data_IF_906864010043
#
_entry.id   IF_906864010043
#
_cell.length_a   1.000
_cell.length_b   1.000
_cell.length_c   1.000
_cell.angle_alpha   90.00
_cell.angle_beta   90.00
_cell.angle_gamma   90.00
#
_symmetry.space_group_name_H-M   'P 1'
#
loop_
_entity.id
_entity.type
_entity.pdbx_description
1 polymer ?
#
# COMPACT_ATOMS: atom_id res chain seq x y z
N UNK A 1 1.40 33.53 -23.90
CA UNK A 1 1.23 31.97 -23.76
C UNK A 1 2.09 31.60 -23.29
N UNK A 2 2.09 31.05 -21.84
CA UNK A 2 1.96 30.64 -21.21
C UNK A 2 2.14 29.16 -21.32
N UNK A 3 2.58 28.24 -21.39
CA UNK A 3 2.89 26.75 -21.36
C UNK A 3 1.71 26.50 -20.13
N UNK A 4 0.45 26.34 -20.78
CA UNK A 4 -0.02 25.24 -19.21
C UNK A 4 0.47 24.43 -19.06
N UNK A 5 0.88 24.70 -17.45
CA UNK A 5 1.59 23.36 -16.90
C UNK A 5 0.61 21.95 -17.23
N UNK A 6 0.52 20.97 -17.98
CA UNK A 6 -0.23 19.93 -17.62
C UNK A 6 0.35 19.38 -16.74
N UNK A 7 -1.03 19.59 -15.50
CA UNK A 7 -1.00 18.99 -14.43
C UNK A 7 -1.06 17.72 -14.40
N UNK A 8 -0.39 16.62 -14.57
CA UNK A 8 -0.47 15.59 -14.84
C UNK A 8 -1.78 15.05 -14.11
N UNK A 9 -2.15 14.70 -14.49
CA UNK A 9 -3.35 14.06 -13.91
C UNK A 9 -3.29 12.02 -14.28
N UNK A 10 -3.44 11.71 -13.04
CA UNK A 10 -2.57 10.60 -13.11
C UNK A 10 -3.50 9.57 -14.03
N UNK A 11 -2.70 8.99 -15.01
CA UNK A 11 -2.82 8.12 -16.25
C UNK A 11 -3.78 7.07 -15.66
N UNK A 12 -3.84 6.61 -14.51
CA UNK A 12 -5.06 5.73 -13.99
C UNK A 12 -5.66 5.97 -12.78
N UNK A 13 -6.79 5.82 -12.70
CA UNK A 13 -7.68 5.87 -11.50
C UNK A 13 -7.41 4.08 -10.95
N UNK A 14 -6.86 4.25 -9.78
CA UNK A 14 -6.59 2.90 -8.71
C UNK A 14 -7.47 2.81 -7.45
N UNK A 15 -8.04 1.81 -7.31
CA UNK A 15 -8.71 1.56 -6.12
C UNK A 15 -8.55 0.22 -5.36
N UNK A 16 -8.56 -0.20 -4.27
CA UNK A 16 -8.53 -1.20 -3.63
C UNK A 16 -9.53 -2.05 -3.79
N UNK A 17 -9.17 -3.36 -4.39
CA UNK A 17 -10.49 -3.95 -4.34
C UNK A 17 -10.39 -5.34 -3.34
N UNK A 18 -9.56 -6.26 -2.92
CA UNK A 18 -9.16 -6.80 -1.78
C UNK A 18 -8.02 -7.54 -1.23
N UNK A 19 -7.51 -7.96 -0.20
CA UNK A 19 -6.30 -8.59 -0.02
C UNK A 19 -6.11 -7.80 1.51
N UNK A 20 -4.90 -8.03 2.00
CA UNK A 20 -3.90 -9.12 1.29
C UNK A 20 -4.59 -11.15 1.91
N UNK A 21 -4.82 -11.47 0.81
CA UNK A 21 -5.11 -12.67 1.11
C UNK A 21 -3.72 -13.87 0.99
N UNK A 22 -3.44 -15.07 1.09
CA UNK A 22 -2.70 -15.88 0.79
C UNK A 22 -3.45 -16.35 -0.33
N UNK A 23 -2.17 -16.84 -1.65
CA UNK A 23 -2.39 -17.10 -2.80
C UNK A 23 -2.36 -18.92 -3.05
N UNK A 24 -2.96 -19.40 -3.21
CA UNK A 24 -3.79 -20.54 -3.39
C UNK A 24 -2.46 -21.66 -4.24
N UNK A 25 -1.92 -22.64 -3.31
CA UNK A 25 -0.54 -23.32 -3.28
C UNK A 25 0.52 -22.40 -3.09
N UNK A 26 0.62 -21.47 -2.56
CA UNK A 26 1.85 -20.40 -1.78
C UNK A 26 1.29 -19.93 -0.78
N UNK A 27 1.17 -20.36 0.23
CA UNK A 27 0.99 -19.69 1.77
C UNK A 27 1.70 -18.48 2.16
N UNK A 28 3.15 -19.02 1.61
CA UNK A 28 3.96 -17.84 2.04
C UNK A 28 4.21 -16.45 1.13
N UNK A 29 3.21 -16.43 0.25
CA UNK A 29 2.98 -15.62 -0.47
C UNK A 29 1.41 -14.88 -0.65
N UNK A 30 0.96 -13.29 -0.21
CA UNK A 30 0.29 -12.77 -0.10
C UNK A 30 -0.65 -12.29 -1.34
N UNK A 31 -1.84 -12.10 -1.29
CA UNK A 31 -1.57 -10.98 -2.63
C UNK A 31 -3.08 -9.96 -2.26
N UNK A 32 -2.88 -8.84 -3.03
CA UNK A 32 -3.71 -8.03 -2.84
C UNK A 32 -4.24 -7.72 -4.38
N UNK A 33 -5.44 -7.49 -4.58
CA UNK A 33 -6.05 -6.91 -6.26
C UNK A 33 -6.47 -5.36 -5.71
N UNK A 34 -6.33 -4.86 -6.99
CA UNK A 34 -6.79 -3.42 -7.44
C UNK A 34 -7.36 -3.27 -8.76
N UNK A 35 -8.54 -2.44 -8.34
CA UNK A 35 -9.24 -2.23 -9.81
C UNK A 35 -8.05 -0.89 -10.33
N UNK A 36 -8.01 -1.40 -11.58
CA UNK A 36 -7.26 -0.23 -12.04
C UNK A 36 -7.74 0.42 -13.98
N UNK A 37 -7.91 1.28 -13.89
CA UNK A 37 -8.72 2.41 -15.29
C UNK A 37 -8.16 3.69 -15.41
N UNK A 38 -7.90 3.64 -16.80
CA UNK A 38 -7.38 4.62 -17.76
C UNK A 38 -8.31 5.30 -18.34
N UNK A 39 -8.42 6.80 -18.35
CA UNK A 39 -9.02 7.38 -18.63
C UNK A 39 -9.51 7.29 -20.48
N UNK A 40 -8.58 6.94 -20.85
CA UNK A 40 -8.70 6.20 -22.43
C UNK A 40 -9.50 5.04 -22.85
N UNK A 41 -9.57 4.05 -21.15
CA UNK A 41 -10.13 2.80 -21.47
C UNK A 41 -11.35 2.27 -21.63
N UNK A 42 -11.82 1.57 -22.29
CA UNK A 42 -13.62 1.28 -22.12
C UNK A 42 -13.72 0.78 -20.77
N UNK A 43 -12.82 0.20 -20.21
CA UNK A 43 -13.44 -0.92 -19.08
C UNK A 43 -12.49 -0.85 -17.87
N UNK A 44 -12.29 -0.85 -16.62
CA UNK A 44 -11.14 -1.05 -15.98
C UNK A 44 -11.05 -2.26 -15.59
N UNK A 45 -9.56 -2.72 -15.07
CA UNK A 45 -8.97 -4.03 -15.24
C UNK A 45 -8.81 -4.28 -13.79
N UNK A 46 -8.62 -5.86 -13.58
CA UNK A 46 -7.96 -6.03 -12.42
C UNK A 46 -6.70 -6.48 -12.35
N UNK A 47 -6.17 -6.14 -11.13
CA UNK A 47 -4.29 -6.32 -10.72
C UNK A 47 -3.93 -7.01 -9.37
N UNK A 48 -4.00 -8.27 -9.93
CA UNK A 48 -3.15 -8.80 -8.52
C UNK A 48 -1.91 -8.48 -8.32
N UNK A 49 -1.63 -8.26 -7.04
CA UNK A 49 -0.31 -7.88 -6.87
C UNK A 49 0.42 -9.14 -5.52
N UNK A 50 1.16 -9.91 -6.12
CA UNK A 50 1.96 -10.52 -4.95
C UNK A 50 3.09 -10.26 -4.28
N UNK A 51 3.08 -10.69 -3.32
CA UNK A 51 4.08 -10.53 -1.89
C UNK A 51 4.73 -11.19 -1.02
N UNK A 52 5.28 -11.67 -0.97
CA UNK A 52 6.20 -12.85 -0.24
C UNK A 52 6.21 -12.11 1.18
N UNK A 53 6.32 -13.17 2.08
CA UNK A 53 6.47 -12.84 3.83
C UNK A 53 7.32 -12.47 4.27
N UNK A 54 8.40 -12.81 3.89
CA UNK A 54 9.95 -13.03 3.83
C UNK A 54 10.27 -11.15 3.27
N UNK A 55 9.64 -10.95 2.69
CA UNK A 55 10.39 -9.53 1.56
C UNK A 55 9.39 -8.55 2.40
N UNK A 56 7.98 -8.87 2.52
CA UNK A 56 7.39 -7.80 3.50
C UNK A 56 8.34 -7.81 5.16
N UNK A 57 8.47 -8.75 5.90
CA UNK A 57 9.18 -8.84 6.89
C UNK A 57 10.70 -7.66 7.16
N UNK A 58 11.14 -8.23 5.78
CA UNK A 58 12.16 -7.84 5.52
C UNK A 58 12.17 -6.31 5.21
N UNK A 59 11.07 -5.78 4.87
CA UNK A 59 10.64 -4.11 4.43
C UNK A 59 9.93 -3.45 6.16
N UNK A 60 9.55 -4.64 7.07
CA UNK A 60 8.66 -4.00 7.28
C UNK A 60 10.16 -3.59 8.85
N UNK A 61 11.20 -4.89 9.07
CA UNK A 61 12.42 -4.04 9.81
C UNK A 61 13.36 -3.13 9.39
N UNK A 62 13.40 -2.44 8.20
CA UNK A 62 13.90 -1.60 6.99
C UNK A 62 13.28 -0.55 7.78
N UNK A 63 12.25 -0.43 7.48
CA UNK A 63 11.51 0.60 8.13
C UNK A 63 11.15 0.93 9.54
N UNK A 64 11.96 -0.11 10.04
CA UNK A 64 11.26 0.33 11.65
C UNK A 64 10.00 0.47 12.58
N UNK A 65 8.92 -0.34 11.49
CA UNK A 65 7.22 0.11 11.82
C UNK A 65 7.20 -0.11 12.88
N UNK A 66 7.82 -1.10 13.81
CA UNK A 66 7.09 -1.53 14.91
C UNK A 66 7.11 -0.56 15.98
N UNK A 67 8.70 0.49 16.19
CA UNK A 67 9.62 1.16 16.86
C UNK A 67 8.07 3.03 16.37
N UNK A 68 8.47 3.03 15.09
CA UNK A 68 7.30 4.26 14.90
C UNK A 68 6.07 4.16 15.02
N UNK A 69 5.32 2.65 15.34
CA UNK A 69 3.92 2.72 15.42
C UNK A 69 3.79 2.54 17.15
N UNK A 70 4.53 1.94 17.77
CA UNK A 70 4.70 1.51 19.07
C UNK A 70 3.85 2.66 20.23
N UNK A 71 3.78 4.50 19.55
CA UNK A 71 3.29 5.20 20.78
C UNK A 71 1.92 4.95 20.29
N UNK A 72 1.20 4.43 18.71
CA UNK A 72 -0.16 4.52 18.76
C UNK A 72 -0.20 3.16 19.34
N UNK A 73 0.24 2.16 19.55
CA UNK A 73 -0.71 1.07 19.81
C UNK A 73 -0.43 0.71 21.62
N UNK A 74 0.51 1.45 22.00
CA UNK A 74 0.35 2.06 23.17
C UNK A 74 -0.75 2.83 24.18
N UNK A 75 -1.46 3.72 23.37
CA UNK A 75 -2.65 4.38 23.63
C UNK A 75 -3.81 3.89 23.54
N UNK A 76 -3.87 2.33 22.39
CA UNK A 76 -5.56 1.57 22.68
C UNK A 76 -5.28 0.57 23.60
N UNK A 77 -6.09 0.55 23.71
CA UNK A 77 -6.83 -0.65 25.06
C UNK A 77 -5.95 -2.35 25.35
N UNK A 78 -5.31 -2.41 26.00
CA UNK A 78 -4.92 -3.57 25.93
C UNK A 78 -4.95 -4.90 25.17
N UNK A 79 -6.48 -4.81 25.70
CA UNK A 79 -7.65 -5.91 24.97
C UNK A 79 -8.03 -5.91 23.68
N UNK A 80 -7.88 -4.83 23.05
CA UNK A 80 -7.83 -4.55 21.27
C UNK A 80 -6.75 -4.60 20.97
N UNK A 81 -5.47 -4.03 21.19
CA UNK A 81 -3.99 -4.35 20.57
C UNK A 81 -3.65 -5.67 20.01
N UNK A 82 -4.15 -6.79 20.30
CA UNK A 82 -3.75 -7.63 19.08
C UNK A 82 -4.65 -7.84 17.82
N UNK A 83 -6.05 -7.40 17.80
CA UNK A 83 -6.71 -7.15 16.81
C UNK A 83 -5.89 -5.56 15.78
N UNK A 84 -6.00 -4.85 16.25
CA UNK A 84 -5.16 -3.59 15.93
C UNK A 84 -3.78 -4.45 15.10
N UNK A 85 -3.03 -4.88 16.32
CA UNK A 85 -1.64 -5.38 15.36
C UNK A 85 -2.01 -6.55 14.08
N UNK A 86 -2.77 -7.22 13.98
CA UNK A 86 -3.34 -8.27 12.77
C UNK A 86 -3.67 -7.40 11.53
N UNK A 87 -4.41 -6.27 12.18
CA UNK A 87 -5.43 -5.09 10.80
C UNK A 87 -3.50 -4.37 10.84
N UNK A 88 -2.74 -3.93 11.40
CA UNK A 88 -1.68 -3.67 10.65
C UNK A 88 -0.78 -4.05 9.52
N UNK A 89 -0.88 -5.36 10.04
CA UNK A 89 -0.20 -6.80 9.21
C UNK A 89 -0.45 -6.29 7.62
N UNK A 90 -1.78 -6.20 7.79
CA UNK A 90 -2.70 -6.31 6.17
C UNK A 90 -2.68 -4.73 5.86
N UNK A 91 -2.53 -3.82 6.59
CA UNK A 91 -2.75 -2.23 5.98
C UNK A 91 -1.03 -2.23 5.85
N UNK A 92 -0.32 -3.20 6.27
CA UNK A 92 1.33 -2.50 5.31
C UNK A 92 1.31 -3.58 4.50
N UNK A 93 0.82 -4.68 4.48
CA UNK A 93 1.01 -5.55 2.77
C UNK A 93 0.23 -4.95 2.18
N UNK A 94 -0.86 -4.08 1.97
CA UNK A 94 -1.59 -3.04 1.10
C UNK A 94 -0.64 -2.32 0.49
N UNK A 95 -0.20 -1.31 1.54
CA UNK A 95 0.75 0.08 1.49
C UNK A 95 1.76 -0.66 0.35
N UNK A 96 2.67 -1.73 0.51
CA UNK A 96 3.50 -2.41 0.38
C UNK A 96 2.76 -2.66 -1.21
N UNK A 97 1.90 -3.10 -1.58
CA UNK A 97 1.81 -4.07 -2.69
C UNK A 97 1.01 -2.56 -3.64
N UNK A 98 0.40 -1.41 -3.08
CA UNK A 98 0.48 0.21 -3.92
C UNK A 98 1.43 0.33 -4.16
N UNK A 99 2.55 0.60 -3.67
CA UNK A 99 3.51 0.78 -3.94
C UNK A 99 4.31 -0.44 -5.00
N UNK A 100 4.08 -1.20 -5.19
CA UNK A 100 4.57 -2.52 -6.99
C UNK A 100 3.86 -1.92 -7.64
N UNK A 101 2.23 -2.11 -7.42
CA UNK A 101 1.59 -1.60 -8.30
C UNK A 101 1.57 -0.21 -9.13
N UNK A 102 2.47 0.14 -8.56
CA UNK A 102 3.01 2.51 -8.78
C UNK A 102 3.95 2.43 -9.56
N UNK A 103 5.17 1.46 -9.43
CA UNK A 103 6.03 0.78 -10.29
C UNK A 103 5.77 0.07 -11.99
N UNK A 104 4.74 -0.74 -11.63
CA UNK A 104 4.62 -1.13 -12.38
C UNK A 104 3.52 -0.42 -13.19
N UNK A 105 2.69 0.44 -12.81
CA UNK A 105 1.90 1.31 -13.66
C UNK A 105 3.36 2.62 -14.48
N UNK A 106 3.46 3.00 -13.94
CA UNK A 106 5.10 4.03 -14.40
C UNK A 106 5.34 3.24 -15.66
N UNK A 107 5.94 1.73 -15.33
CA UNK A 107 5.97 1.13 -16.81
C UNK A 107 5.37 0.83 -17.77
N UNK A 108 4.36 1.10 -17.62
CA UNK A 108 2.79 1.24 -18.61
C UNK A 108 2.17 0.03 -18.31
N UNK A 109 0.93 -0.26 -19.08
CA UNK A 109 -0.27 -1.78 -18.75
C UNK A 109 -0.68 -2.21 -19.52
N UNK A 110 -0.69 -3.25 -20.06
CA UNK A 110 -2.26 -3.53 -20.84
C UNK A 110 -3.44 -3.43 -20.52
N UNK A 111 -4.61 -3.20 -21.29
CA UNK A 111 -6.19 -2.99 -20.63
C UNK A 111 -6.15 -4.82 -20.41
N UNK A 112 -6.08 -5.35 -20.10
CA UNK A 112 -6.47 -6.68 -19.52
C UNK A 112 -6.49 -7.46 -17.75
N UNK A 113 -6.68 -8.18 -17.89
CA UNK A 113 -6.68 -8.25 -15.84
C UNK A 113 -5.17 -8.76 -16.18
N UNK A 114 -4.56 -8.82 -15.17
CA UNK A 114 -3.10 -9.68 -14.93
C UNK A 114 -2.54 -9.90 -13.84
N UNK A 115 -1.22 -10.16 -13.44
CA UNK A 115 -1.13 -10.41 -12.07
C UNK A 115 0.68 -10.03 -12.34
N UNK A 116 0.85 -9.11 -11.30
CA UNK A 116 2.61 -8.91 -10.96
C UNK A 116 2.79 -9.94 -9.87
N UNK A 117 4.01 -10.73 -10.03
CA UNK A 117 4.27 -12.20 -9.50
C UNK A 117 4.74 -11.19 -8.46
N UNK A 118 4.99 -12.16 -7.24
CA UNK A 118 5.98 -11.69 -5.89
C UNK A 118 7.26 -11.54 -6.37
N UNK A 119 7.90 -12.15 -7.72
CA UNK A 119 9.82 -12.21 -8.13
C UNK A 119 9.69 -11.02 -8.68
N UNK A 120 8.89 -10.24 -9.58
CA UNK A 120 8.52 -9.10 -10.18
C UNK A 120 8.70 -7.90 -9.26
N UNK A 121 9.65 -6.97 -9.85
CA UNK A 121 9.75 -5.80 -9.15
C UNK A 121 10.11 -5.60 -8.32
N UNK A 122 11.17 -6.66 -7.34
CA UNK A 122 11.31 -6.85 -5.94
C UNK A 122 12.68 -6.14 -5.52
N UNK A 123 13.76 -5.75 -6.21
CA UNK A 123 14.34 -5.15 -6.36
C UNK A 123 14.55 -3.14 -6.24
N UNK A 124 13.50 -3.40 -7.17
CA UNK A 124 12.66 -1.88 -7.40
C UNK A 124 11.53 -1.72 -6.28
N UNK A 125 11.16 -2.52 -6.11
CA UNK A 125 10.61 -1.71 -4.71
C UNK A 125 10.70 -1.88 -3.47
N UNK A 126 11.59 -2.85 -3.04
CA UNK A 126 12.84 -2.13 -2.17
C UNK A 126 13.65 -1.24 -1.70
N UNK A 127 14.06 -0.45 -2.99
CA UNK A 127 14.28 0.90 -3.11
C UNK A 127 13.28 1.52 -2.59
N UNK A 128 11.90 1.56 -3.22
CA UNK A 128 10.83 2.72 -3.46
C UNK A 128 10.18 2.39 -2.30
N UNK A 129 9.87 1.52 -1.56
CA UNK A 129 9.27 1.29 0.16
C UNK A 129 9.99 2.25 0.69
N UNK A 130 11.30 1.73 0.85
CA UNK A 130 12.18 2.66 1.60
C UNK A 130 11.75 3.76 1.93
N UNK A 131 12.04 4.45 0.40
CA UNK A 131 12.12 5.90 0.13
C UNK A 131 10.41 6.57 0.47
N UNK A 132 9.19 5.93 0.50
CA UNK A 132 7.81 6.05 0.91
C UNK A 132 7.69 5.63 2.30
N UNK A 133 8.42 5.52 3.43
CA UNK A 133 8.17 5.34 4.81
C UNK A 133 6.93 5.88 5.59
N UNK A 134 7.33 7.59 5.08
CA UNK A 134 6.17 8.46 5.51
C UNK A 134 4.62 8.06 4.63
N UNK A 135 4.55 7.54 3.67
CA UNK A 135 3.46 7.23 2.92
C UNK A 135 2.39 6.07 3.60
N UNK A 136 3.44 4.99 4.20
CA UNK A 136 2.84 3.59 4.31
C UNK A 136 2.55 3.82 6.14
N UNK A 137 3.09 4.87 6.55
CA UNK A 137 2.88 5.32 8.00
C UNK A 137 1.58 5.62 8.29
N UNK A 138 1.54 6.45 7.09
CA UNK A 138 0.15 7.23 6.98
C UNK A 138 -1.00 6.35 6.37
N UNK A 139 -1.04 5.69 5.56
CA UNK A 139 -1.43 4.77 5.05
C UNK A 139 -2.13 4.00 6.13
N UNK A 140 -1.27 3.04 7.10
CA UNK A 140 -1.56 2.09 8.10
C UNK A 140 -2.35 3.29 9.38
N UNK A 141 -1.80 4.23 9.84
CA UNK A 141 -2.38 4.95 10.90
C UNK A 141 -4.09 5.50 9.88
N UNK A 142 -4.33 5.80 8.78
CA UNK A 142 -5.55 6.44 8.48
C UNK A 142 -6.79 4.91 8.57
N UNK A 143 -5.93 3.98 7.67
CA UNK A 143 -6.97 2.68 7.57
C UNK A 143 -7.42 2.53 9.40
N UNK A 144 -6.46 2.15 10.02
CA UNK A 144 -6.67 1.83 11.30
C UNK A 144 -7.63 3.37 12.16
N UNK A 145 -8.03 4.02 11.84
CA UNK A 145 -8.33 5.71 12.44
C UNK A 145 -7.59 5.95 13.35
N UNK A 146 -6.46 5.14 13.42
CA UNK A 146 -5.41 5.87 14.43
C UNK A 146 -4.55 7.45 13.87
N UNK A 147 -4.80 8.05 13.03
CA UNK A 147 -4.00 9.56 12.47
C UNK A 147 -4.86 10.50 13.38
N UNK A 148 -3.33 11.12 14.00
CA UNK A 148 -3.72 12.22 15.26
C UNK A 148 -4.58 13.10 14.77
N UNK A 149 -5.77 13.30 15.37
CA UNK A 149 -6.86 14.04 15.18
C UNK A 149 -6.13 15.66 15.17
N UNK A 150 -6.49 16.16 13.73
CA UNK A 150 -5.87 17.87 13.32
C UNK A 150 -6.81 18.19 14.21
N UNK A 151 -7.53 18.00 15.19
CA UNK A 151 -8.80 19.14 15.44
C UNK A 151 -8.21 19.59 16.71
N UNK A 152 -7.27 19.81 17.44
CA UNK A 152 -6.90 20.40 18.40
C UNK A 152 -5.57 21.89 18.35
N UNK A 153 -6.03 22.57 17.72
CA UNK A 153 -5.13 23.72 17.74
C UNK A 153 -6.55 24.96 16.80
N UNK A 154 -7.46 25.63 17.82
CA UNK A 154 -7.70 27.21 17.79
C UNK A 154 -8.34 27.36 18.95
N UNK A 155 -7.37 27.51 20.14
CA UNK A 155 -7.79 28.37 21.34
C UNK A 155 -6.67 29.44 21.17
N UNK A 156 -7.08 30.86 20.57
CA UNK A 156 -6.62 31.79 20.98
C UNK A 156 -7.62 32.58 21.03
#
# INVERSE_FOLDING_TARGET
>A
MVPESNRDVPSYRVTFFFGPEPVVGHPDVLACVFNVKKRSWKAGIQISVEMRNDQLAGLQEKMRLADRLAKSLMALDPHDRPHYQERMADCFAQAVCWCKLDLRLQAGVAQENQRIQADELALELDHEASNRVDYVLAYILGELDLAPDRSVSSSC
#
